data_IF_063673978040
#
_entry.id   IF_063673978040
#
_cell.length_a   1.000
_cell.length_b   1.000
_cell.length_c   1.000
_cell.angle_alpha   90.00
_cell.angle_beta   90.00
_cell.angle_gamma   90.00
#
_symmetry.space_group_name_H-M   'P 1'
#
loop_
_entity.id
_entity.type
_entity.pdbx_description
1 polymer ?
#
# COMPACT_ATOMS: atom_id res chain seq x y z
N UNK A 1 10.26 -12.70 10.75
CA UNK A 1 8.95 -11.97 10.63
C UNK A 1 9.06 -11.84 8.68
N UNK A 2 8.12 -12.36 7.75
CA UNK A 2 8.25 -11.72 6.45
C UNK A 2 6.52 -10.88 6.77
N UNK A 3 7.52 -10.09 5.76
CA UNK A 3 6.22 -8.78 5.66
C UNK A 3 6.22 -8.21 4.56
N UNK A 4 4.80 -8.00 3.44
CA UNK A 4 4.40 -7.76 2.53
C UNK A 4 3.89 -6.60 2.45
N UNK A 5 4.06 -5.83 1.26
CA UNK A 5 3.52 -4.74 1.05
C UNK A 5 2.15 -4.76 0.49
N UNK A 6 1.09 -4.11 0.52
CA UNK A 6 0.40 -4.02 -0.97
C UNK A 6 0.27 -2.44 -1.09
N UNK A 7 0.44 -2.07 -2.64
CA UNK A 7 0.58 -0.51 -2.65
C UNK A 7 -0.02 -0.59 -4.07
N UNK A 8 -0.35 0.44 -4.57
CA UNK A 8 -1.12 0.99 -5.93
C UNK A 8 -2.13 2.19 -5.93
N UNK A 9 -2.74 2.51 -6.28
CA UNK A 9 -3.78 3.37 -6.34
C UNK A 9 -4.95 3.72 -5.60
N UNK A 10 -5.98 4.21 -5.44
CA UNK A 10 -6.86 4.14 -4.56
C UNK A 10 -8.05 3.17 -5.15
N UNK A 11 -8.98 2.58 -4.82
CA UNK A 11 -10.28 1.26 -5.35
C UNK A 11 -9.44 0.72 -6.50
N UNK A 12 -8.75 0.18 -5.84
CA UNK A 12 -7.27 -0.95 -6.90
C UNK A 12 -7.63 -2.37 -5.79
N UNK A 13 -8.40 -2.53 -4.94
CA UNK A 13 -8.56 -3.59 -3.70
C UNK A 13 -7.99 -4.33 -3.38
N UNK A 14 -6.56 -3.12 -2.51
CA UNK A 14 -5.63 -3.00 -1.65
C UNK A 14 -6.14 -3.96 -0.06
N UNK A 15 -7.59 -3.12 0.57
CA UNK A 15 -7.61 -3.65 1.94
C UNK A 15 -8.18 -4.91 1.68
N UNK A 16 -9.24 -4.77 0.48
CA UNK A 16 -9.73 -6.40 0.09
C UNK A 16 -8.97 -7.57 0.44
N UNK A 17 -7.80 -7.04 -0.33
CA UNK A 17 -6.60 -8.16 -0.90
C UNK A 17 -5.71 -8.72 0.35
N UNK A 18 -5.75 -7.48 1.38
CA UNK A 18 -4.85 -7.58 2.93
C UNK A 18 -5.60 -8.16 3.81
N UNK A 19 -7.41 -8.07 3.65
CA UNK A 19 -7.97 -9.12 4.80
C UNK A 19 -8.42 -10.27 4.34
N UNK A 20 -8.19 -10.65 2.73
CA UNK A 20 -8.32 -12.15 1.96
C UNK A 20 -6.67 -12.83 2.46
N UNK A 21 -5.54 -11.79 2.45
CA UNK A 21 -4.56 -12.87 2.37
C UNK A 21 -4.22 -13.00 3.84
N UNK A 22 -4.74 -11.98 4.92
CA UNK A 22 -4.92 -12.28 6.68
C UNK A 22 -5.49 -13.53 7.09
N UNK A 23 -6.77 -13.52 6.30
CA UNK A 23 -7.50 -14.67 6.46
C UNK A 23 -6.82 -16.44 6.13
N UNK A 24 -6.16 -16.09 5.12
CA UNK A 24 -6.01 -17.55 4.47
C UNK A 24 -4.80 -17.92 4.90
N UNK A 25 -3.71 -16.99 5.49
CA UNK A 25 -2.90 -17.53 6.19
C UNK A 25 -2.77 -17.37 7.71
N UNK A 26 -3.90 -17.04 8.35
CA UNK A 26 -4.42 -17.14 9.66
C UNK A 26 -3.26 -16.11 10.23
N UNK A 27 -3.10 -14.84 9.34
CA UNK A 27 -2.27 -14.28 10.19
C UNK A 27 -3.04 -12.56 10.45
N UNK A 28 -2.43 -11.61 11.00
CA UNK A 28 -2.61 -10.45 11.09
C UNK A 28 -2.20 -9.64 9.58
N UNK A 29 -2.82 -8.13 9.71
CA UNK A 29 -2.73 -7.50 8.42
C UNK A 29 -2.55 -5.84 9.27
N UNK A 30 -1.89 -4.75 8.84
CA UNK A 30 -1.89 -3.59 8.89
C UNK A 30 -2.65 -2.53 8.28
N UNK A 31 -3.91 -1.85 8.96
CA UNK A 31 -5.14 -1.31 8.11
C UNK A 31 -4.52 -0.08 7.57
N UNK A 32 -4.84 0.89 6.06
CA UNK A 32 -4.35 2.03 6.20
C UNK A 32 -4.72 3.19 7.26
N UNK A 33 -3.85 3.48 7.71
CA UNK A 33 -3.57 4.54 8.86
C UNK A 33 -4.35 5.91 8.73
N UNK A 34 -4.27 6.22 6.88
CA UNK A 34 -4.72 7.20 6.49
C UNK A 34 -6.46 7.08 6.49
N UNK A 35 -6.97 6.39 6.41
CA UNK A 35 -8.43 6.16 6.15
C UNK A 35 -8.86 6.93 7.47
N UNK A 36 -8.09 5.73 9.10
CA UNK A 36 -8.49 6.33 9.85
C UNK A 36 -8.32 7.57 10.29
N UNK A 37 -7.32 8.07 10.07
CA UNK A 37 -7.10 9.92 10.28
C UNK A 37 -7.87 10.72 10.23
N UNK A 38 -8.40 10.49 8.73
CA UNK A 38 -9.16 11.55 8.20
C UNK A 38 -10.75 11.43 8.52
N UNK A 39 -11.09 9.98 8.92
CA UNK A 39 -12.16 10.44 9.17
C UNK A 39 -12.43 10.66 10.57
N UNK A 40 -11.34 10.71 11.49
CA UNK A 40 -11.51 11.24 13.05
C UNK A 40 -11.46 13.00 12.98
N UNK A 41 -10.11 12.94 11.95
CA UNK A 41 -9.84 14.50 12.07
C UNK A 41 -10.45 15.37 10.93
N UNK A 42 -10.95 14.67 10.35
CA UNK A 42 -12.04 15.54 8.65
C UNK A 42 -11.14 15.19 7.25
N UNK A 43 -11.68 15.80 6.69
CA UNK A 43 -11.42 15.36 5.05
C UNK A 43 -10.68 16.41 4.27
N UNK A 44 -10.23 17.02 5.03
CA UNK A 44 -9.15 18.61 4.76
C UNK A 44 -8.22 18.00 5.58
N UNK A 45 -6.83 18.44 4.67
CA UNK A 45 -5.19 17.58 5.38
C UNK A 45 -4.46 18.59 4.35
N UNK A 46 -3.50 19.31 5.21
CA UNK A 46 -2.23 19.68 4.81
C UNK A 46 -1.31 19.11 4.39
N UNK A 47 0.21 19.72 4.41
CA UNK A 47 1.35 19.32 3.85
C UNK A 47 1.78 18.07 4.85
N UNK A 48 1.62 19.45 6.82
CA UNK A 48 2.27 18.20 8.16
C UNK A 48 1.48 17.28 8.57
N UNK A 49 -0.19 17.57 8.15
CA UNK A 49 -0.84 15.88 8.60
C UNK A 49 -0.49 14.76 7.55
N UNK A 50 0.39 14.78 6.54
CA UNK A 50 0.71 14.11 5.44
C UNK A 50 1.92 13.19 6.46
N UNK A 51 2.55 13.89 7.38
CA UNK A 51 3.74 12.92 8.08
C UNK A 51 3.02 12.70 9.55
N UNK A 52 2.41 13.29 9.64
CA UNK A 52 1.14 12.68 11.25
C UNK A 52 0.55 11.35 10.71
N UNK A 53 -0.05 11.21 9.35
CA UNK A 53 -0.35 9.98 8.68
C UNK A 53 0.38 8.99 8.58
N UNK A 54 1.93 9.28 7.40
CA UNK A 54 3.26 8.11 7.92
C UNK A 54 3.58 7.93 9.15
N UNK A 55 3.47 8.43 10.14
CA UNK A 55 4.51 8.06 11.84
C UNK A 55 3.09 7.13 11.72
N UNK A 56 1.34 7.82 12.04
CA UNK A 56 0.78 6.76 12.65
C UNK A 56 0.78 5.50 11.92
N UNK A 57 1.00 5.18 10.41
CA UNK A 57 1.68 4.08 9.64
C UNK A 57 2.24 3.27 10.06
N UNK A 58 3.42 3.91 10.18
CA UNK A 58 4.63 3.14 10.73
C UNK A 58 4.48 2.81 11.97
N UNK A 59 4.34 3.00 13.18
CA UNK A 59 3.62 2.74 14.85
C UNK A 59 2.59 1.75 14.67
N UNK A 60 1.52 1.68 13.42
CA UNK A 60 0.68 0.82 13.40
C UNK A 60 1.40 -0.19 12.93
N UNK A 61 2.37 -0.85 12.05
CA UNK A 61 3.15 -1.73 11.89
C UNK A 61 4.24 -2.48 12.28
N UNK A 62 4.30 -1.25 13.48
CA UNK A 62 5.50 -1.84 14.72
C UNK A 62 4.82 -2.35 15.99
N UNK A 63 3.32 -2.58 15.72
CA UNK A 63 2.60 -3.43 16.57
C UNK A 63 2.36 -4.51 16.33
N UNK A 64 2.42 -4.88 14.91
CA UNK A 64 2.84 -6.42 13.89
C UNK A 64 3.41 -7.38 14.25
N UNK A 65 2.84 -8.57 14.43
CA UNK A 65 3.94 -9.89 15.31
C UNK A 65 3.55 -10.83 14.35
N UNK A 66 4.11 -11.94 14.76
CA UNK A 66 3.63 -13.62 14.28
C UNK A 66 4.90 -13.20 12.87
N UNK A 67 4.93 -14.31 12.32
CA UNK A 67 5.78 -15.01 10.98
C UNK A 67 5.79 -14.04 9.80
N UNK A 68 4.55 -13.83 9.34
CA UNK A 68 3.90 -13.17 8.26
C UNK A 68 2.78 -12.06 8.40
N UNK A 69 3.64 -10.88 7.73
CA UNK A 69 2.55 -9.70 8.02
C UNK A 69 2.08 -9.18 6.77
N UNK A 70 0.86 -8.81 6.69
CA UNK A 70 1.03 -7.83 5.55
C UNK A 70 0.24 -6.45 5.83
N UNK A 71 1.05 -5.66 4.95
CA UNK A 71 0.65 -4.06 5.43
C UNK A 71 -0.01 -3.63 4.55
N UNK A 72 -1.31 -3.21 4.94
CA UNK A 72 -1.74 -2.21 3.70
C UNK A 72 -1.02 -0.77 3.50
N UNK A 73 -0.66 -0.41 2.83
CA UNK A 73 0.04 0.82 2.32
C UNK A 73 1.36 0.94 3.34
N UNK A 74 1.95 1.77 2.26
CA UNK A 74 3.91 1.92 3.41
C UNK A 74 4.24 3.42 2.56
N UNK A 75 5.57 3.61 2.90
CA UNK A 75 6.08 4.82 2.70
C UNK A 75 6.27 5.61 1.60
N UNK A 76 6.01 4.34 0.50
CA UNK A 76 6.07 4.76 -1.17
C UNK A 76 4.64 5.60 -1.65
N UNK A 77 3.38 4.78 -1.16
CA UNK A 77 2.18 5.86 -0.99
C UNK A 77 2.52 6.94 -0.80
N UNK A 78 3.10 7.02 0.76
CA UNK A 78 3.21 8.44 1.09
C UNK A 78 3.64 9.52 0.42
N UNK A 79 4.85 9.54 0.02
CA UNK A 79 5.60 9.74 -1.06
C UNK A 79 4.96 10.46 -1.80
N UNK A 80 4.27 8.95 -2.90
CA UNK A 80 3.65 9.39 -4.17
C UNK A 80 2.60 10.49 -3.76
N UNK A 81 1.99 10.37 -2.78
CA UNK A 81 0.78 11.16 -2.15
C UNK A 81 1.47 12.17 -2.03
N UNK A 82 2.40 12.90 -1.32
CA UNK A 82 3.37 14.44 -0.80
C UNK A 82 3.49 14.84 -2.05
N UNK A 83 4.24 14.13 -3.08
CA UNK A 83 4.72 14.60 -4.30
C UNK A 83 3.50 15.18 -5.52
N UNK A 84 2.30 14.16 -5.43
CA UNK A 84 1.92 14.53 -6.46
C UNK A 84 0.43 15.88 -5.84
N UNK A 85 0.20 15.86 -4.24
CA UNK A 85 -0.82 16.94 -3.74
C UNK A 85 0.23 18.17 -3.86
N UNK A 86 1.33 18.34 -3.18
CA UNK A 86 2.23 19.26 -2.39
C UNK A 86 3.77 19.41 -3.01
N UNK A 87 3.79 18.88 -4.51
CA UNK A 87 5.27 18.54 -5.05
C UNK A 87 6.16 18.74 -4.45
N UNK A 88 6.13 18.33 -3.16
CA UNK A 88 7.34 17.99 -2.10
C UNK A 88 7.46 16.25 -1.39
N UNK A 89 8.33 16.16 -0.69
CA UNK A 89 7.91 15.07 0.25
C UNK A 89 8.92 15.09 1.42
N UNK A 90 8.45 14.74 2.61
CA UNK A 90 9.67 15.29 4.10
C UNK A 90 10.40 14.33 4.05
N UNK A 91 11.59 14.62 4.85
CA UNK A 91 12.86 13.71 4.86
C UNK A 91 12.81 13.07 5.70
N UNK A 92 11.61 12.75 6.78
CA UNK A 92 11.30 11.98 7.41
C UNK A 92 10.56 10.60 6.75
N UNK A 93 9.65 10.76 5.87
CA UNK A 93 8.93 9.58 4.82
C UNK A 93 10.62 8.94 4.46
N UNK A 94 11.53 10.07 3.47
CA UNK A 94 12.21 9.71 2.47
C UNK A 94 12.96 8.50 3.33
N UNK A 95 13.29 9.18 4.75
CA UNK A 95 14.61 8.22 5.49
C UNK A 95 13.65 6.76 5.66
N UNK A 96 11.97 6.73 6.10
CA UNK A 96 11.99 5.65 6.57
C UNK A 96 11.69 4.66 5.11
N UNK A 97 11.72 5.31 3.74
CA UNK A 97 11.66 4.15 2.71
C UNK A 97 13.14 3.54 2.68
N UNK A 98 13.95 4.46 2.86
CA UNK A 98 15.51 3.87 2.87
C UNK A 98 15.34 2.77 3.79
N UNK A 99 15.16 2.63 5.37
CA UNK A 99 15.63 2.30 6.84
C UNK A 99 14.71 0.68 6.33
N UNK A 100 13.56 0.89 5.83
CA UNK A 100 12.57 0.08 6.04
C UNK A 100 12.62 -1.05 5.24
N UNK A 101 12.72 -2.51 5.41
CA UNK A 101 13.10 -3.56 4.42
C UNK A 101 11.45 -4.36 5.03
N UNK A 102 11.69 -4.48 3.44
CA UNK A 102 10.29 -5.57 3.17
C UNK A 102 10.27 -6.53 2.57
N UNK A 103 9.47 -7.78 2.62
CA UNK A 103 10.11 -8.85 1.58
C UNK A 103 9.66 -9.39 0.56
N UNK A 104 8.36 -8.49 0.09
CA UNK A 104 7.85 -8.49 -1.31
C UNK A 104 6.83 -7.38 -1.66
N UNK A 105 6.49 -6.70 -2.62
CA UNK A 105 5.99 -5.91 -2.80
C UNK A 105 4.40 -6.60 -3.58
N UNK A 106 3.24 -6.05 -3.76
CA UNK A 106 1.70 -6.77 -4.15
C UNK A 106 1.38 -5.24 -4.95
N UNK A 107 1.74 -4.83 -6.23
CA UNK A 107 1.65 -3.72 -6.83
C UNK A 107 0.22 -3.52 -7.52
N UNK A 108 -0.95 -3.41 -7.09
CA UNK A 108 -2.46 -3.62 -7.46
C UNK A 108 -2.79 -2.52 -8.52
N UNK A 109 -2.85 -3.37 -9.90
CA UNK A 109 -3.32 -2.62 -10.87
C UNK A 109 -4.83 -1.78 -10.91
N UNK A 110 -5.30 -0.88 -11.94
CA UNK A 110 -6.30 -0.13 -12.01
C UNK A 110 -7.51 -1.06 -12.37
N UNK A 111 -7.55 -1.87 -12.95
CA UNK A 111 -8.14 -2.86 -13.75
C UNK A 111 -9.64 -3.51 -13.40
N UNK A 112 -9.64 -2.92 -11.85
CA UNK A 112 -10.92 -3.19 -11.03
C UNK A 112 -11.66 -1.79 -11.51
N UNK A 113 -13.00 -1.70 -11.25
CA UNK A 113 -14.19 -0.41 -11.74
C UNK A 113 -13.70 0.66 -10.39
N UNK A 114 -13.51 1.82 -10.45
CA UNK A 114 -13.77 2.70 -9.42
C UNK A 114 -15.34 2.62 -8.37
N UNK A 115 -14.90 2.11 -6.84
CA UNK A 115 -16.44 2.21 -6.34
C UNK A 115 -16.09 3.77 -5.28
N UNK A 116 -17.15 4.47 -5.78
CA UNK A 116 -17.22 6.28 -4.58
C UNK A 116 -17.07 5.67 -3.63
N UNK A 117 -16.38 6.47 -2.77
CA UNK A 117 -16.33 6.44 -1.04
C UNK A 117 -15.99 7.84 -0.88
N UNK A 118 -16.15 8.16 0.47
CA UNK A 118 -16.07 9.58 0.69
C UNK A 118 -14.73 9.86 1.42
N UNK A 119 -13.88 9.15 1.31
CA UNK A 119 -11.96 9.14 0.81
C UNK A 119 -11.58 9.50 -0.40
N UNK A 120 -12.39 8.81 -1.40
CA UNK A 120 -11.72 8.59 -2.53
C UNK A 120 -12.02 10.50 -3.45
N UNK A 121 -10.67 10.57 -4.27
CA UNK A 121 -10.85 11.87 -4.90
C UNK A 121 -10.04 11.70 -6.71
N UNK A 122 -9.97 9.88 -6.93
CA UNK A 122 -9.54 10.43 -8.15
C UNK A 122 -10.54 9.37 -9.14
N UNK A 123 -11.41 9.78 -8.99
CA UNK A 123 -12.55 8.94 -10.35
C UNK A 123 -12.09 8.87 -11.74
N UNK A 124 -11.32 9.22 -12.16
CA UNK A 124 -10.65 9.20 -13.61
C UNK A 124 -9.53 8.40 -13.92
N UNK A 125 -9.66 7.56 -14.53
CA UNK A 125 -9.21 6.58 -15.20
C UNK A 125 -8.05 6.93 -15.24
N UNK A 126 -7.40 7.92 -16.09
CA UNK A 126 -6.82 8.24 -16.87
C UNK A 126 -5.78 8.88 -15.87
N UNK A 127 -6.12 9.53 -14.70
CA UNK A 127 -4.82 9.55 -13.24
C UNK A 127 -5.19 8.74 -12.68
N UNK A 128 -5.79 7.22 -12.48
CA UNK A 128 -5.38 6.14 -11.78
C UNK A 128 -4.32 5.58 -12.59
N UNK A 129 -4.55 5.50 -14.04
CA UNK A 129 -3.11 4.90 -14.83
C UNK A 129 -2.21 5.73 -14.50
N UNK A 130 -1.97 6.50 -14.77
CA UNK A 130 -0.81 7.69 -14.24
C UNK A 130 -0.27 7.74 -12.97
N UNK A 131 -1.23 7.47 -11.77
CA UNK A 131 -0.62 7.14 -10.83
C UNK A 131 0.06 5.50 -10.42
N UNK A 132 -0.81 4.47 -10.88
CA UNK A 132 -0.32 3.53 -11.46
C UNK A 132 1.20 3.34 -12.05
N UNK A 133 1.45 3.83 -13.12
CA UNK A 133 2.59 3.68 -13.79
C UNK A 133 3.65 4.55 -12.67
N UNK A 134 3.35 5.17 -12.39
CA UNK A 134 4.26 6.05 -10.93
C UNK A 134 4.84 5.12 -10.58
N UNK A 135 3.81 4.40 -9.50
CA UNK A 135 4.02 2.90 -8.20
C UNK A 135 5.23 1.96 -9.04
N UNK A 136 4.50 1.71 -10.31
CA UNK A 136 5.23 0.64 -11.25
C UNK A 136 6.79 1.06 -11.39
N UNK A 137 7.37 2.41 -11.51
CA UNK A 137 8.21 2.81 -11.76
C UNK A 137 9.03 3.02 -10.56
N UNK A 138 8.56 3.42 -9.43
CA UNK A 138 9.62 3.00 -8.02
C UNK A 138 9.65 1.59 -7.72
N UNK A 139 9.09 0.73 -8.38
CA UNK A 139 8.94 -0.88 -8.13
C UNK A 139 10.14 -1.56 -8.88
N UNK A 140 10.53 -1.04 -9.66
CA UNK A 140 11.12 -1.35 -11.18
C UNK A 140 12.84 -0.57 -10.47
N UNK A 141 12.68 0.72 -9.65
CA UNK A 141 14.17 1.32 -9.09
C UNK A 141 14.12 0.55 -7.68
N UNK A 142 13.86 -0.14 -7.32
CA UNK A 142 14.42 -0.57 -6.02
C UNK A 142 14.76 -2.12 -6.03
N UNK A 143 14.75 -2.39 -4.75
CA UNK A 143 15.24 -3.99 -5.22
C UNK A 143 14.41 -5.29 -4.73
N UNK A 144 13.70 -5.28 -3.46
CA UNK A 144 12.79 -5.58 -2.74
C UNK A 144 11.45 -6.65 -4.35
N UNK A 145 11.76 -7.89 -4.10
CA UNK A 145 10.76 -8.34 -5.23
C UNK A 145 9.16 -8.01 -4.84
N UNK A 146 8.91 -7.83 -6.37
CA UNK A 146 7.83 -7.34 -6.70
C UNK A 146 6.41 -7.75 -7.56
N UNK A 147 5.04 -7.81 -7.41
CA UNK A 147 4.41 -8.38 -8.40
C UNK A 147 3.40 -8.06 -8.93
N UNK A 148 3.02 -7.50 -9.78
CA UNK A 148 1.78 -6.95 -10.84
C UNK A 148 0.26 -7.94 -10.65
N UNK A 149 -0.56 -7.54 -9.54
CA UNK A 149 -1.72 -7.62 -9.23
C UNK A 149 -2.90 -7.24 -10.03
N UNK A 150 -3.45 -7.97 -11.05
CA UNK A 150 -4.31 -7.57 -11.95
C UNK A 150 -5.72 -8.60 -12.33
N UNK A 151 -6.85 -8.12 -12.64
CA UNK A 151 -7.71 -9.56 -12.96
C UNK A 151 -8.77 -8.79 -12.18
N UNK A 152 -9.45 -10.72 -12.18
CA UNK A 152 -11.12 -10.19 -10.79
C UNK A 152 -10.14 -10.32 -9.33
N UNK A 153 -11.18 -10.47 -8.78
CA UNK A 153 -11.02 -10.52 -7.29
C UNK A 153 -10.15 -11.78 -6.82
N UNK A 154 -10.89 -12.76 -7.64
CA UNK A 154 -10.53 -14.24 -7.36
C UNK A 154 -8.62 -14.53 -7.88
N UNK A 155 -9.01 -14.09 -9.14
CA UNK A 155 -7.67 -13.62 -10.29
C UNK A 155 -6.30 -12.89 -8.78
N UNK A 156 -7.09 -11.57 -8.34
CA UNK A 156 -5.85 -11.27 -7.28
C UNK A 156 -5.51 -11.81 -6.45
N UNK A 157 -6.51 -12.62 -5.49
CA UNK A 157 -6.34 -13.50 -4.70
C UNK A 157 -5.04 -14.65 -5.05
N UNK A 158 -5.47 -14.82 -6.05
CA UNK A 158 -4.73 -16.81 -6.28
C UNK A 158 -3.16 -15.72 -6.69
N UNK A 159 -3.01 -14.96 -7.55
CA UNK A 159 -1.51 -14.19 -7.68
C UNK A 159 -1.17 -13.72 -6.66
N UNK A 160 -1.95 -13.42 -5.32
CA UNK A 160 -1.00 -12.91 -4.60
C UNK A 160 -0.79 -14.01 -3.33
N UNK A 161 -1.34 -15.03 -3.39
CA UNK A 161 -0.89 -16.22 -2.32
C UNK A 161 0.00 -16.63 -3.20
N UNK A 162 0.01 -17.00 -4.82
CA UNK A 162 1.54 -17.73 -5.41
C UNK A 162 2.62 -16.96 -5.04
N UNK A 163 2.77 -15.62 -5.36
CA UNK A 163 3.55 -14.57 -4.99
C UNK A 163 4.27 -14.77 -3.52
N UNK A 164 3.37 -14.91 -2.14
CA UNK A 164 3.75 -14.95 -0.97
C UNK A 164 3.95 -16.37 -0.75
N UNK A 165 3.52 -17.40 -1.55
CA UNK A 165 4.36 -18.62 -0.97
C UNK A 165 5.58 -18.85 -1.58
N UNK A 166 6.19 -18.34 -2.88
CA UNK A 166 7.23 -18.20 -3.22
C UNK A 166 8.24 -17.06 -2.43
N UNK A 167 7.67 -15.78 -1.65
CA UNK A 167 8.51 -15.25 -0.83
C UNK A 167 8.67 -16.43 0.30
N UNK A 168 7.96 -16.85 1.00
CA UNK A 168 8.02 -17.48 2.30
C UNK A 168 9.36 -18.89 1.57
N UNK A 169 9.09 -19.26 1.10
CA UNK A 169 10.17 -20.44 0.36
C UNK A 169 11.37 -20.03 0.13
N UNK A 170 11.43 -18.64 0.16
CA UNK A 170 12.89 -17.94 -0.35
C UNK A 170 13.91 -18.10 1.01
N UNK A 171 14.25 -19.06 1.48
CA UNK A 171 15.33 -18.80 2.65
C UNK A 171 16.21 -17.62 2.55
#
# INVERSE_FOLDING_TARGET
>A
MKKIVIIGPESTGKSTLCEQLAAHYNTQWVKEYAREYLLTNGKEYNYDNLLDIAKGQIAAEELGDGKLLFIDTDMYVMKVWCEYVFNKCQHWILNRIVERKYDLYLLCNVDLPWVKDELREYPDLEARKKLYRHYKDLMVNQNVPWVDISGSYEERLQRAIAATDRCQDAA
#
